data_IF_324938074355
#
_entry.id   IF_324938074355
#
_cell.length_a   1.000
_cell.length_b   1.000
_cell.length_c   1.000
_cell.angle_alpha   90.00
_cell.angle_beta   90.00
_cell.angle_gamma   90.00
#
_symmetry.space_group_name_H-M   'P 1'
#
loop_
_entity.id
_entity.type
_entity.pdbx_description
1 polymer ?
#
# COMPACT_ATOMS: atom_id res chain seq x y z
N UNK A 1 -7.46 -18.89 -75.19
CA UNK A 1 -7.94 -17.78 -74.92
C UNK A 1 -7.80 -18.09 -73.53
N UNK A 2 -7.37 -17.85 -71.98
CA UNK A 2 -7.04 -18.21 -71.06
C UNK A 2 -8.58 -17.36 -70.29
N UNK A 3 -9.09 -18.06 -69.14
CA UNK A 3 -9.87 -17.84 -67.76
C UNK A 3 -9.18 -16.87 -66.87
N UNK A 4 -9.55 -16.01 -66.55
CA UNK A 4 -8.92 -15.21 -65.20
C UNK A 4 -9.29 -16.14 -63.65
N UNK A 5 -8.35 -16.93 -63.28
CA UNK A 5 -8.68 -17.54 -62.06
C UNK A 5 -8.52 -16.23 -60.50
N UNK A 6 -9.81 -16.10 -60.04
CA UNK A 6 -10.19 -15.31 -59.28
C UNK A 6 -9.01 -15.39 -58.43
N UNK A 7 -8.43 -14.05 -57.61
CA UNK A 7 -7.19 -14.04 -56.69
C UNK A 7 -8.21 -13.58 -55.34
N UNK A 8 -7.96 -14.72 -54.66
CA UNK A 8 -8.34 -14.80 -53.50
C UNK A 8 -7.70 -13.81 -52.89
N UNK A 9 -8.13 -12.90 -52.52
CA UNK A 9 -7.76 -11.67 -51.22
C UNK A 9 -7.02 -12.21 -50.58
N UNK A 10 -6.03 -12.08 -49.73
CA UNK A 10 -5.97 -12.53 -48.43
C UNK A 10 -6.56 -11.46 -47.44
N UNK A 11 -7.21 -12.44 -46.85
CA UNK A 11 -8.36 -12.01 -45.38
C UNK A 11 -7.22 -11.50 -44.49
N UNK A 12 -6.99 -9.89 -44.26
CA UNK A 12 -6.33 -9.60 -43.59
C UNK A 12 -7.11 -9.66 -41.97
N UNK A 13 -6.66 -10.51 -41.17
CA UNK A 13 -6.88 -10.94 -39.71
C UNK A 13 -6.68 -9.46 -39.11
N UNK A 14 -7.59 -8.40 -38.84
CA UNK A 14 -7.95 -7.26 -38.18
C UNK A 14 -8.26 -7.97 -36.58
N UNK A 15 -7.31 -8.27 -35.93
CA UNK A 15 -7.41 -8.84 -34.57
C UNK A 15 -7.14 -8.01 -33.75
N UNK A 16 -8.45 -7.59 -32.92
CA UNK A 16 -7.91 -6.52 -31.74
C UNK A 16 -7.77 -7.21 -30.39
N UNK A 17 -7.15 -6.97 -29.44
CA UNK A 17 -7.17 -7.20 -27.95
C UNK A 17 -6.83 -6.51 -27.14
N UNK A 18 -7.14 -6.25 -25.72
CA UNK A 18 -7.60 -5.66 -24.90
C UNK A 18 -7.12 -6.40 -23.39
N UNK A 19 -6.63 -5.75 -22.65
CA UNK A 19 -6.37 -6.33 -21.08
C UNK A 19 -6.82 -5.32 -20.50
N UNK A 20 -7.48 -5.90 -19.11
CA UNK A 20 -7.39 -5.20 -17.88
C UNK A 20 -6.63 -5.94 -16.97
N UNK A 21 -5.78 -4.79 -16.48
CA UNK A 21 -4.68 -4.88 -15.87
C UNK A 21 -4.88 -4.29 -14.59
N UNK A 22 -5.41 -4.83 -13.51
CA UNK A 22 -4.89 -5.27 -11.47
C UNK A 22 -3.81 -4.76 -11.48
N UNK A 23 -3.52 -3.59 -11.17
CA UNK A 23 -1.72 -3.30 -10.64
C UNK A 23 -2.28 -3.24 -9.25
N UNK A 24 -1.17 -4.42 -8.38
CA UNK A 24 -1.51 -3.54 -6.75
C UNK A 24 -1.04 -2.39 -6.13
N UNK A 25 -2.06 -1.74 -5.40
CA UNK A 25 -1.66 -0.34 -4.71
C UNK A 25 -0.47 -0.36 -4.04
N UNK A 26 0.85 0.00 -4.91
CA UNK A 26 2.03 -0.14 -4.49
C UNK A 26 2.36 1.33 -3.56
N UNK A 27 2.64 1.43 -2.32
CA UNK A 27 2.96 2.45 -1.30
C UNK A 27 4.10 2.53 -0.71
N UNK A 28 5.06 3.38 -0.12
CA UNK A 28 6.20 2.94 1.06
C UNK A 28 5.72 4.71 1.94
N UNK A 29 6.35 4.32 3.18
CA UNK A 29 6.38 5.53 4.05
C UNK A 29 7.98 5.44 4.73
N UNK A 30 8.33 6.72 4.77
CA UNK A 30 9.81 6.59 5.63
C UNK A 30 9.27 7.59 6.75
N UNK A 31 9.70 6.51 8.40
CA UNK A 31 9.41 7.73 9.40
C UNK A 31 11.06 7.70 9.27
N UNK A 32 11.87 8.79 9.21
CA UNK A 32 12.80 9.17 10.37
C UNK A 32 12.49 9.43 11.84
N UNK A 33 13.56 9.05 12.48
CA UNK A 33 13.43 9.34 13.63
C UNK A 33 15.12 9.85 13.91
N UNK A 34 15.64 11.28 14.21
CA UNK A 34 16.46 12.07 14.78
C UNK A 34 16.19 11.91 16.01
N UNK A 35 17.63 11.92 16.74
CA UNK A 35 17.67 11.53 18.17
C UNK A 35 17.09 10.62 18.85
N UNK A 36 17.12 9.63 18.18
CA UNK A 36 17.02 8.35 18.98
C UNK A 36 17.25 7.84 20.65
N UNK A 37 18.45 8.52 21.08
CA UNK A 37 18.64 8.48 22.55
C UNK A 37 18.20 9.29 23.19
N UNK A 38 17.49 10.34 22.60
CA UNK A 38 16.77 11.36 23.64
C UNK A 38 15.53 11.29 23.56
N UNK A 39 15.00 10.66 22.32
CA UNK A 39 13.73 9.90 22.30
C UNK A 39 13.00 8.82 23.23
N UNK A 40 14.30 7.94 23.13
CA UNK A 40 14.04 6.68 24.65
C UNK A 40 14.32 7.43 25.78
N UNK A 41 15.15 8.61 26.11
CA UNK A 41 14.80 8.88 27.63
C UNK A 41 13.78 9.91 28.04
N UNK A 42 13.22 10.65 26.83
CA UNK A 42 11.71 11.37 27.09
C UNK A 42 10.87 10.12 27.20
N UNK A 43 10.48 9.04 26.50
CA UNK A 43 9.56 8.14 26.25
C UNK A 43 9.57 7.32 27.28
N UNK A 44 8.65 6.83 28.13
CA UNK A 44 8.48 5.89 29.27
C UNK A 44 8.34 4.23 28.69
N UNK A 45 8.61 3.34 29.33
CA UNK A 45 8.22 2.31 28.67
C UNK A 45 6.82 1.71 29.29
N UNK A 46 6.16 1.38 27.53
CA UNK A 46 4.76 1.13 27.53
C UNK A 46 3.91 2.43 27.00
N UNK A 47 4.88 3.32 26.99
CA UNK A 47 4.22 4.42 26.11
C UNK A 47 4.86 4.85 24.65
N UNK A 48 4.21 5.18 23.68
CA UNK A 48 4.85 5.36 21.96
C UNK A 48 4.23 6.65 22.11
N UNK A 49 4.94 6.60 20.62
CA UNK A 49 4.24 8.22 19.63
C UNK A 49 4.08 7.43 18.14
N UNK A 50 3.32 8.67 17.76
CA UNK A 50 2.27 8.49 16.38
C UNK A 50 3.37 9.07 15.38
N UNK A 51 3.31 8.33 13.53
CA UNK A 51 4.01 9.27 12.83
C UNK A 51 2.59 10.01 12.19
N UNK A 52 2.81 10.73 11.06
CA UNK A 52 1.81 11.09 10.66
C UNK A 52 0.89 9.82 9.85
N UNK A 53 -0.13 10.33 9.29
CA UNK A 53 -0.68 9.89 8.30
C UNK A 53 -0.24 9.13 6.82
N UNK A 54 -0.71 8.19 6.46
CA UNK A 54 -0.16 7.72 5.33
C UNK A 54 -0.79 7.13 4.54
N UNK A 55 -1.12 7.49 2.97
CA UNK A 55 -2.12 6.53 2.02
C UNK A 55 -1.91 5.20 1.65
N UNK A 56 -1.88 3.99 1.48
CA UNK A 56 -1.37 3.25 0.95
C UNK A 56 -2.84 1.91 0.88
N UNK A 57 -2.83 1.76 -0.67
CA UNK A 57 -4.04 0.35 -1.21
C UNK A 57 -5.43 1.05 -0.43
N UNK A 58 -5.69 2.07 -0.67
CA UNK A 58 -7.13 2.56 -0.46
C UNK A 58 -7.43 2.67 1.28
N UNK A 59 -6.09 2.91 1.95
CA UNK A 59 -6.35 2.76 3.74
C UNK A 59 -5.59 3.77 3.96
N UNK A 60 -5.77 4.46 4.85
CA UNK A 60 -5.05 5.05 5.67
C UNK A 60 -4.37 4.95 6.81
N UNK A 61 -2.56 4.99 7.19
CA UNK A 61 -2.13 4.03 7.82
C UNK A 61 -1.51 5.06 8.98
N UNK A 62 -1.07 4.78 10.08
CA UNK A 62 -0.26 5.23 11.00
C UNK A 62 0.90 4.44 11.40
N UNK A 63 2.36 4.59 11.83
CA UNK A 63 2.76 3.72 13.04
C UNK A 63 3.11 3.99 13.93
N UNK A 64 2.78 3.35 14.79
CA UNK A 64 2.68 3.72 16.40
C UNK A 64 4.09 3.28 16.81
N UNK A 65 5.04 3.90 17.48
CA UNK A 65 6.65 3.85 18.10
C UNK A 65 6.48 3.31 19.51
N UNK A 66 7.14 2.56 20.02
CA UNK A 66 7.48 2.60 21.19
C UNK A 66 8.91 2.42 21.11
N UNK A 67 9.86 3.45 22.04
CA UNK A 67 11.28 3.55 21.65
C UNK A 67 11.76 2.48 22.53
N UNK A 68 11.04 2.54 23.91
CA UNK A 68 11.37 1.75 25.32
C UNK A 68 10.43 0.43 24.95
N UNK A 69 9.84 -0.55 23.89
CA UNK A 69 9.14 -1.24 24.01
C UNK A 69 7.40 -1.00 24.61
N UNK A 70 6.53 -1.27 23.88
CA UNK A 70 4.80 -1.80 24.17
C UNK A 70 4.86 -2.36 25.67
N UNK A 71 4.99 -3.81 25.72
CA UNK A 71 4.50 -4.35 26.71
C UNK A 71 5.96 -5.01 27.37
N UNK A 72 5.40 -6.02 28.53
CA UNK A 72 6.71 -6.64 29.28
C UNK A 72 7.51 -7.21 28.52
N UNK A 73 7.19 -8.00 27.78
CA UNK A 73 7.66 -8.61 26.63
C UNK A 73 8.37 -8.10 25.92
N UNK A 74 8.21 -6.91 25.69
CA UNK A 74 9.31 -6.18 24.37
C UNK A 74 10.15 -5.47 25.33
N UNK A 75 10.34 -4.92 26.69
CA UNK A 75 11.16 -3.85 27.35
C UNK A 75 12.18 -3.94 27.15
N UNK A 76 13.00 -3.79 26.20
CA UNK A 76 14.46 -3.76 25.61
C UNK A 76 14.87 -3.84 24.42
N UNK A 77 13.26 -3.45 23.18
CA UNK A 77 13.23 -3.75 22.27
C UNK A 77 12.49 -2.42 21.75
N UNK A 78 13.00 -1.32 20.49
CA UNK A 78 12.44 -0.84 19.95
C UNK A 78 11.29 -1.30 19.10
N UNK A 79 10.06 -0.86 19.38
CA UNK A 79 8.83 -1.55 19.07
C UNK A 79 8.59 -0.59 17.75
N UNK A 80 7.56 -1.20 16.70
CA UNK A 80 6.98 -0.31 15.53
C UNK A 80 5.52 -1.16 15.02
N UNK A 81 4.64 -0.45 15.16
CA UNK A 81 3.20 -1.35 15.05
C UNK A 81 3.16 -0.21 13.64
N UNK A 82 1.92 -1.20 12.57
CA UNK A 82 1.36 -0.44 12.29
C UNK A 82 0.29 -0.11 12.03
N UNK A 83 -0.68 0.69 12.28
CA UNK A 83 -2.38 1.11 12.40
C UNK A 83 -2.84 1.73 11.18
N UNK A 84 -4.19 0.99 11.06
CA UNK A 84 -5.45 1.37 10.33
C UNK A 84 -5.87 2.33 11.34
N UNK A 85 -5.96 3.65 10.62
CA UNK A 85 -6.77 5.07 11.24
C UNK A 85 -8.03 4.47 11.47
N UNK A 86 -8.95 4.12 10.31
CA UNK A 86 -10.46 4.02 10.68
C UNK A 86 -10.84 3.50 9.04
N UNK A 87 -11.55 2.58 8.89
CA UNK A 87 -12.34 2.42 7.74
C UNK A 87 -13.51 3.79 7.84
N UNK A 88 -13.43 4.44 6.94
CA UNK A 88 -14.66 5.04 6.34
C UNK A 88 -15.29 4.23 6.61
N UNK A 89 -16.95 4.31 6.85
CA UNK A 89 -17.79 3.10 6.61
C UNK A 89 -18.34 3.04 5.22
N UNK A 90 -18.42 2.40 4.25
CA UNK A 90 -18.77 1.75 3.08
C UNK A 90 -20.13 2.20 3.05
N UNK A 91 -20.60 3.59 2.77
CA UNK A 91 -22.26 3.32 2.83
C UNK A 91 -22.53 2.58 1.15
N UNK A 92 -23.19 1.38 1.73
CA UNK A 92 -23.53 0.69 0.46
C UNK A 92 -24.22 1.34 -0.82
N UNK A 93 -23.29 1.85 -1.61
CA UNK A 93 -23.59 2.05 -2.89
C UNK A 93 -25.22 1.39 -3.22
N UNK A 94 -26.34 2.10 -3.07
CA UNK A 94 -27.52 2.02 -3.76
C UNK A 94 -27.60 1.75 -5.22
N UNK A 95 -28.11 1.04 -6.25
CA UNK A 95 -28.04 0.38 -7.15
C UNK A 95 -28.63 1.42 -7.79
#
# INVERSE_FOLDING_TARGET
MATPLLRLSVGQVLRSASAIVSRPLSGSHILRIDGCSHLKEAIRHGEGTESCDFNVGDHTWLLLCYPNGSNSKCRRHFAVYLKLVSDTEDEPVRA
#
